data_IF_644925124500
#
_entry.id   IF_644925124500
#
_cell.length_a   1.000
_cell.length_b   1.000
_cell.length_c   1.000
_cell.angle_alpha   90.00
_cell.angle_beta   90.00
_cell.angle_gamma   90.00
#
_symmetry.space_group_name_H-M   'P 1'
#
loop_
_entity.id
_entity.type
_entity.pdbx_description
1 polymer ?
#
# COMPACT_ATOMS: atom_id res chain seq x y z
N UNK A 1 18.09 19.00 6.12
CA UNK A 1 16.74 17.94 5.57
C UNK A 1 15.72 17.42 6.65
N UNK A 2 14.33 17.57 6.78
CA UNK A 2 13.72 16.89 7.73
C UNK A 2 14.22 15.31 8.15
N UNK A 3 14.73 15.08 9.22
CA UNK A 3 14.39 13.38 9.41
C UNK A 3 13.32 12.79 8.52
N UNK A 4 13.51 11.53 8.02
CA UNK A 4 12.56 10.64 7.61
C UNK A 4 11.64 10.14 8.67
N UNK A 5 11.68 10.29 10.02
CA UNK A 5 10.78 10.33 10.98
C UNK A 5 9.60 11.01 11.01
N UNK A 6 10.20 12.36 10.91
CA UNK A 6 8.99 13.19 11.03
C UNK A 6 8.57 13.49 10.25
N UNK A 7 8.79 13.23 8.87
CA UNK A 7 7.93 13.16 7.68
C UNK A 7 6.43 12.01 7.87
N UNK A 8 7.43 10.95 8.00
CA UNK A 8 6.19 9.60 8.20
C UNK A 8 4.96 9.87 9.49
N UNK A 9 5.52 10.85 10.78
CA UNK A 9 4.80 11.06 11.65
C UNK A 9 3.86 12.20 10.78
N UNK A 10 4.46 13.09 10.25
CA UNK A 10 3.56 14.40 9.61
C UNK A 10 2.25 13.55 9.13
N UNK A 11 2.79 12.52 8.46
CA UNK A 11 1.77 12.04 6.93
C UNK A 11 0.80 11.35 7.77
N UNK A 12 0.71 10.65 9.16
CA UNK A 12 0.43 9.41 9.88
C UNK A 12 -1.07 10.92 10.29
N UNK A 13 -0.42 11.92 10.98
CA UNK A 13 -1.28 12.71 11.72
C UNK A 13 -2.17 13.26 10.94
N UNK A 14 -1.31 13.95 9.48
CA UNK A 14 -1.89 14.24 8.61
C UNK A 14 -3.45 13.27 7.92
N UNK A 15 -3.22 11.94 7.88
CA UNK A 15 -3.79 11.01 7.75
C UNK A 15 -5.10 10.81 8.95
N UNK A 16 -4.66 11.07 10.00
CA UNK A 16 -5.66 10.84 11.08
C UNK A 16 -6.69 12.33 10.91
N UNK A 17 -6.54 13.54 10.84
CA UNK A 17 -6.50 14.79 10.76
C UNK A 17 -7.59 14.29 9.53
N UNK A 18 -7.86 14.02 8.34
CA UNK A 18 -8.44 13.87 6.95
C UNK A 18 -9.35 12.61 7.61
N UNK A 19 -9.13 11.86 7.96
CA UNK A 19 -10.25 10.42 8.39
C UNK A 19 -11.01 11.50 9.31
N UNK A 20 -10.48 11.75 10.33
CA UNK A 20 -10.89 12.51 11.49
C UNK A 20 -12.45 13.22 11.09
N UNK A 21 -11.75 14.77 10.61
CA UNK A 21 -12.99 15.61 9.73
C UNK A 21 -13.80 15.15 8.59
N UNK A 22 -13.32 14.02 8.51
CA UNK A 22 -14.30 13.25 7.14
C UNK A 22 -15.69 12.40 8.11
N UNK A 23 -15.21 11.54 8.82
CA UNK A 23 -15.77 10.68 9.79
C UNK A 23 -17.11 11.21 10.85
N UNK A 24 -16.44 12.34 11.20
CA UNK A 24 -17.30 13.44 12.46
C UNK A 24 -18.47 14.35 11.97
N UNK A 25 -18.13 14.91 10.87
CA UNK A 25 -20.02 15.60 10.71
C UNK A 25 -20.91 14.31 10.28
N UNK A 26 -20.43 13.26 9.22
CA UNK A 26 -20.82 11.99 9.09
C UNK A 26 -21.70 11.34 10.79
N UNK A 27 -20.89 11.15 11.22
CA UNK A 27 -21.38 10.37 12.49
C UNK A 27 -21.96 11.50 14.00
N UNK A 28 -21.72 12.74 13.68
CA UNK A 28 -22.12 13.65 13.99
C UNK A 28 -23.75 14.15 14.00
N UNK A 29 -24.03 14.12 12.69
CA UNK A 29 -25.26 13.85 12.21
C UNK A 29 -26.46 12.64 12.23
N UNK A 30 -25.26 11.47 12.35
CA UNK A 30 -26.92 10.36 12.30
C UNK A 30 -26.70 9.70 14.02
N UNK A 31 -25.23 10.25 15.11
CA UNK A 31 -25.81 10.08 16.50
C UNK A 31 -26.35 11.15 16.96
N UNK A 32 -26.73 12.24 16.76
CA UNK A 32 -27.53 13.22 17.28
C UNK A 32 -29.40 13.21 16.47
N UNK A 33 -29.67 12.73 15.65
CA UNK A 33 -30.51 12.50 14.63
C UNK A 33 -31.33 11.40 15.67
N UNK A 34 -30.36 10.43 16.04
CA UNK A 34 -30.76 9.04 16.55
C UNK A 34 -30.75 9.03 18.19
N UNK A 35 -30.47 9.99 18.91
CA UNK A 35 -29.83 9.95 20.25
C UNK A 35 -28.97 8.45 20.44
N UNK A 36 -28.17 8.63 20.06
CA UNK A 36 -27.95 7.39 20.07
C UNK A 36 -26.99 7.06 21.30
N UNK A 37 -26.21 8.08 21.51
CA UNK A 37 -25.86 8.67 23.44
C UNK A 37 -26.61 8.45 24.28
N UNK A 38 -28.03 8.69 24.27
CA UNK A 38 -28.88 8.36 25.17
C UNK A 38 -29.90 6.88 24.99
N UNK A 39 -29.60 6.09 24.04
CA UNK A 39 -29.76 4.78 23.82
C UNK A 39 -28.48 3.89 24.79
N UNK A 40 -27.43 4.15 24.30
CA UNK A 40 -26.40 3.58 25.00
C UNK A 40 -26.41 4.12 26.32
N UNK A 41 -26.88 4.95 26.97
CA UNK A 41 -26.88 5.04 28.35
C UNK A 41 -27.89 4.22 28.78
N UNK A 42 -29.12 4.33 28.41
CA UNK A 42 -29.90 3.42 29.06
C UNK A 42 -29.76 1.99 29.16
N UNK A 43 -29.29 1.55 27.69
CA UNK A 43 -28.79 0.05 27.35
C UNK A 43 -28.02 -0.11 28.45
N UNK A 44 -26.81 0.83 29.18
CA UNK A 44 -25.41 0.54 29.85
C UNK A 44 -26.38 0.87 31.22
N UNK A 45 -27.27 1.44 31.77
CA UNK A 45 -28.13 1.71 33.02
C UNK A 45 -28.99 0.18 32.85
N UNK A 46 -29.36 -0.26 32.51
CA UNK A 46 -30.40 -2.04 32.07
C UNK A 46 -28.98 -3.31 32.50
N UNK A 47 -28.11 -2.62 31.74
CA UNK A 47 -27.37 -3.81 31.63
C UNK A 47 -26.41 -4.20 33.84
N UNK A 48 -26.13 -2.44 33.91
CA UNK A 48 -25.71 -3.07 35.33
C UNK A 48 -27.38 -3.40 36.28
N UNK A 49 -28.28 -2.99 35.91
CA UNK A 49 -29.61 -3.55 36.46
C UNK A 49 -29.80 -5.18 36.80
N UNK A 50 -29.09 -5.50 35.53
CA UNK A 50 -29.63 -7.25 34.93
C UNK A 50 -28.27 -7.77 35.06
N UNK A 51 -27.28 -7.79 35.41
CA UNK A 51 -26.27 -8.75 34.89
C UNK A 51 -26.67 -9.48 34.61
N UNK A 52 -26.96 -10.80 35.12
CA UNK A 52 -27.46 -12.20 35.00
C UNK A 52 -27.71 -12.32 33.54
N UNK A 53 -29.00 -11.47 33.36
CA UNK A 53 -29.46 -11.59 32.04
C UNK A 53 -28.44 -10.83 30.73
N UNK A 54 -28.26 -9.75 30.58
CA UNK A 54 -27.13 -9.24 29.92
C UNK A 54 -25.64 -10.61 29.79
N UNK A 55 -25.18 -10.91 31.30
CA UNK A 55 -24.21 -12.20 30.71
C UNK A 55 -24.92 -13.03 30.04
N UNK A 56 -26.12 -13.85 30.09
CA UNK A 56 -26.92 -14.72 28.89
C UNK A 56 -26.71 -14.30 27.96
N UNK A 57 -27.15 -13.16 27.41
CA UNK A 57 -27.83 -12.91 26.20
C UNK A 57 -26.51 -12.53 25.32
N UNK A 58 -25.13 -12.01 26.34
CA UNK A 58 -23.69 -11.68 25.47
C UNK A 58 -22.98 -13.24 25.00
N UNK A 59 -23.12 -13.98 26.15
CA UNK A 59 -22.25 -15.42 25.91
C UNK A 59 -23.39 -16.40 25.05
N UNK A 60 -24.68 -15.82 25.12
CA UNK A 60 -25.65 -16.86 24.07
C UNK A 60 -25.30 -16.57 23.31
N UNK A 61 -25.33 -15.09 22.39
CA UNK A 61 -25.11 -14.26 21.15
C UNK A 61 -24.14 -14.83 20.53
N UNK A 62 -22.69 -14.91 21.72
CA UNK A 62 -21.22 -14.97 21.20
C UNK A 62 -21.34 -16.38 20.49
N UNK A 63 -21.62 -17.12 21.69
CA UNK A 63 -21.83 -18.87 21.11
C UNK A 63 -22.77 -19.16 19.78
N UNK A 64 -24.05 -18.29 19.83
CA UNK A 64 -24.78 -18.67 18.95
C UNK A 64 -24.28 -18.27 17.46
N UNK A 65 -23.22 -16.99 17.62
CA UNK A 65 -22.27 -16.88 16.39
C UNK A 65 -21.29 -17.73 15.97
N UNK A 66 -21.11 -18.24 16.81
CA UNK A 66 -19.84 -19.40 16.88
C UNK A 66 -20.31 -20.80 16.31
N UNK A 67 -21.50 -21.21 16.83
CA UNK A 67 -22.03 -22.44 16.35
C UNK A 67 -22.55 -22.10 14.84
N UNK A 68 -23.46 -20.44 14.74
CA UNK A 68 -23.76 -20.71 12.94
C UNK A 68 -22.45 -20.73 12.16
N UNK A 69 -21.15 -20.10 12.21
CA UNK A 69 -20.14 -19.97 11.45
C UNK A 69 -19.78 -21.29 11.72
N UNK A 70 -19.94 -22.21 12.68
CA UNK A 70 -19.19 -23.53 12.47
C UNK A 70 -20.11 -24.34 11.76
N UNK A 71 -21.68 -24.38 11.75
CA UNK A 71 -22.66 -24.87 11.32
C UNK A 71 -22.74 -24.40 9.60
N UNK A 72 -22.37 -23.32 9.54
CA UNK A 72 -22.45 -22.75 8.15
C UNK A 72 -21.17 -23.33 7.03
N UNK A 73 -19.79 -23.37 7.92
CA UNK A 73 -18.70 -23.40 7.25
C UNK A 73 -18.27 -25.49 7.29
N UNK A 74 -19.40 -26.29 8.08
CA UNK A 74 -19.50 -27.85 7.98
C UNK A 74 -20.41 -27.80 6.84
N UNK A 75 -21.50 -27.15 6.57
CA UNK A 75 -22.58 -27.30 5.30
C UNK A 75 -21.64 -26.79 4.34
N UNK A 76 -21.23 -25.74 4.41
CA UNK A 76 -20.27 -25.37 2.95
C UNK A 76 -18.97 -26.42 2.33
N UNK A 77 -18.62 -27.14 3.60
CA UNK A 77 -17.74 -27.49 3.43
C UNK A 77 -18.59 -28.99 2.63
N UNK A 78 -19.32 -29.74 3.09
CA UNK A 78 -20.45 -30.39 2.82
C UNK A 78 -20.57 -30.63 1.37
N UNK A 79 -21.27 -28.98 1.09
CA UNK A 79 -21.55 -28.61 -0.12
C UNK A 79 -20.50 -28.52 -1.38
N UNK A 80 -19.08 -28.16 -0.79
CA UNK A 80 -18.61 -27.67 -1.94
C UNK A 80 -17.35 -29.56 -1.92
N UNK A 81 -18.44 -30.04 -2.53
CA UNK A 81 -17.61 -31.43 -3.01
C UNK A 81 -16.96 -30.81 -5.01
N UNK A 82 -17.59 -29.77 -4.81
CA UNK A 82 -17.16 -28.84 -6.19
C UNK A 82 -16.92 -27.62 -5.73
N UNK A 83 -15.81 -26.91 -6.19
CA UNK A 83 -15.31 -25.81 -5.23
C UNK A 83 -16.06 -24.94 -6.52
N UNK A 84 -16.75 -23.85 -6.64
CA UNK A 84 -17.31 -22.95 -7.29
C UNK A 84 -16.56 -21.74 -7.83
N UNK A 85 -15.01 -22.26 -8.69
CA UNK A 85 -14.37 -21.47 -9.09
C UNK A 85 -14.52 -20.16 -9.64
N UNK A 86 -15.68 -19.90 -9.69
CA UNK A 86 -16.44 -18.12 -9.79
C UNK A 86 -16.55 -17.21 -8.74
N UNK A 87 -16.23 -17.60 -7.65
CA UNK A 87 -15.86 -16.34 -6.84
C UNK A 87 -14.45 -16.18 -6.18
N UNK A 88 -13.92 -16.95 -6.76
CA UNK A 88 -11.96 -16.56 -6.59
C UNK A 88 -11.88 -15.78 -7.98
N UNK A 89 -12.77 -16.07 -9.23
CA UNK A 89 -12.26 -15.09 -10.13
C UNK A 89 -12.85 -13.76 -10.00
N UNK A 90 -13.69 -13.42 -9.06
CA UNK A 90 -13.96 -11.90 -8.94
C UNK A 90 -12.69 -10.95 -7.88
N UNK A 91 -11.99 -11.82 -7.85
CA UNK A 91 -11.21 -11.66 -6.41
C UNK A 91 -9.60 -11.36 -7.22
N UNK A 92 -9.58 -12.16 -8.31
CA UNK A 92 -8.49 -12.31 -9.43
C UNK A 92 -7.72 -10.49 -9.47
N UNK A 93 -8.79 -9.60 -9.58
CA UNK A 93 -8.16 -8.65 -10.20
C UNK A 93 -7.41 -7.61 -8.36
N UNK A 94 -8.02 -8.31 -7.65
CA UNK A 94 -7.17 -7.40 -6.22
C UNK A 94 -5.59 -8.31 -6.04
N UNK A 95 -5.75 -9.53 -6.20
CA UNK A 95 -4.71 -10.54 -6.45
C UNK A 95 -3.55 -10.21 -7.18
N UNK A 96 -4.41 -9.95 -9.17
CA UNK A 96 -3.65 -9.53 -9.89
C UNK A 96 -2.88 -8.11 -9.58
N UNK A 97 -3.79 -7.46 -8.89
CA UNK A 97 -3.00 -6.10 -8.50
C UNK A 97 -1.88 -5.88 -7.76
N UNK A 98 -1.92 -6.82 -6.54
CA UNK A 98 -0.40 -6.91 -5.77
C UNK A 98 0.63 -7.97 -6.68
N UNK A 99 0.01 -8.90 -7.35
CA UNK A 99 1.09 -9.27 -8.34
C UNK A 99 2.15 -8.18 -9.08
N UNK A 100 1.07 -7.36 -9.39
CA UNK A 100 1.37 -6.67 -10.67
C UNK A 100 2.35 -5.50 -10.02
N UNK A 101 1.67 -5.02 -8.89
CA UNK A 101 2.53 -3.87 -8.15
C UNK A 101 3.62 -4.66 -7.25
N UNK A 102 3.85 -5.52 -7.17
CA UNK A 102 5.27 -6.57 -6.70
C UNK A 102 6.18 -6.91 -8.03
N UNK A 103 5.55 -7.17 -9.27
CA UNK A 103 6.21 -7.16 -10.51
C UNK A 103 6.91 -5.95 -10.90
N UNK A 104 5.90 -5.08 -11.26
CA UNK A 104 6.20 -3.61 -11.53
C UNK A 104 7.80 -3.09 -10.33
N UNK A 105 7.49 -2.95 -9.36
CA UNK A 105 8.96 -2.69 -8.30
C UNK A 105 10.17 -3.84 -8.53
N UNK A 106 10.00 -4.91 -9.21
CA UNK A 106 10.93 -5.67 -9.42
C UNK A 106 11.53 -5.40 -10.85
N UNK A 107 10.55 -4.84 -11.69
CA UNK A 107 11.07 -4.21 -13.07
C UNK A 107 11.81 -3.12 -13.10
N UNK A 108 11.02 -2.06 -11.88
CA UNK A 108 11.94 -0.84 -11.35
C UNK A 108 13.19 -0.68 -11.26
N UNK A 109 13.08 -2.05 -10.15
CA UNK A 109 14.38 -1.95 -9.61
C UNK A 109 15.67 -2.44 -10.55
N UNK A 110 15.03 -3.36 -11.65
CA UNK A 110 16.13 -4.23 -12.59
C UNK A 110 16.48 -3.21 -13.43
N UNK A 111 15.34 -1.95 -14.41
CA UNK A 111 15.69 -1.04 -15.11
C UNK A 111 16.32 -0.08 -14.20
N UNK A 112 16.64 0.45 -13.11
CA UNK A 112 17.68 0.86 -12.54
C UNK A 112 18.87 1.24 -12.16
N UNK A 113 19.13 -0.48 -12.11
CA UNK A 113 20.14 -1.17 -11.93
C UNK A 113 20.97 -1.35 -13.23
N UNK A 114 20.17 -1.73 -14.64
CA UNK A 114 20.23 -1.20 -15.90
C UNK A 114 21.11 0.18 -16.34
N UNK A 115 20.44 0.96 -15.85
CA UNK A 115 20.60 2.26 -16.53
C UNK A 115 22.05 2.88 -15.24
N UNK A 116 22.15 2.07 -13.90
CA UNK A 116 23.54 2.42 -13.37
C UNK A 116 24.78 1.40 -14.15
N UNK A 117 24.24 0.63 -14.38
CA UNK A 117 25.48 -0.80 -14.87
C UNK A 117 25.98 -0.03 -16.33
N UNK A 118 24.60 0.60 -17.60
CA UNK A 118 24.81 1.82 -18.44
C UNK A 118 25.76 2.96 -18.48
N UNK A 119 25.53 4.02 -17.33
CA UNK A 119 26.20 4.68 -16.51
C UNK A 119 27.51 4.60 -16.38
N UNK A 120 27.55 3.25 -15.52
CA UNK A 120 29.17 2.96 -14.86
C UNK A 120 29.79 2.79 -16.34
N UNK A 121 29.30 1.74 -17.62
CA UNK A 121 30.63 1.65 -18.33
C UNK A 121 30.90 2.58 -19.53
N UNK A 122 29.61 3.65 -19.42
CA UNK A 122 30.34 4.90 -20.07
C UNK A 122 31.10 5.56 -19.39
N UNK A 123 30.87 5.85 -18.32
CA UNK A 123 31.80 6.37 -17.80
C UNK A 123 33.38 6.37 -17.81
N UNK A 124 33.43 4.42 -18.03
CA UNK A 124 34.70 3.96 -18.06
C UNK A 124 35.21 4.08 -19.32
N UNK A 125 34.61 4.33 -20.51
CA UNK A 125 34.61 4.21 -21.55
C UNK A 125 34.89 5.76 -21.83
N UNK A 126 34.81 7.01 -21.51
CA UNK A 126 34.63 8.27 -21.39
C UNK A 126 35.90 8.49 -20.25
N UNK A 127 36.36 8.06 -19.45
CA UNK A 127 37.83 7.98 -18.75
C UNK A 127 38.46 7.32 -19.47
N UNK A 128 38.40 6.45 -20.13
CA UNK A 128 39.22 6.06 -21.41
C UNK A 128 39.82 6.35 -22.32
N UNK A 129 38.63 7.52 -22.96
CA UNK A 129 39.05 8.11 -24.38
C UNK A 129 39.43 9.51 -23.83
N UNK A 130 39.20 10.32 -22.52
CA UNK A 130 39.52 11.49 -22.14
C UNK A 130 41.28 10.84 -22.29
N UNK A 131 41.88 10.11 -21.22
CA UNK A 131 43.10 9.53 -21.35
C UNK A 131 43.86 9.47 -22.77
N UNK A 132 43.31 9.38 -23.81
CA UNK A 132 44.22 9.24 -24.61
C UNK A 132 45.14 10.96 -25.20
N UNK A 133 46.22 10.88 -25.35
CA UNK A 133 47.01 12.32 -25.42
C UNK A 133 46.58 12.85 -26.81
N UNK A 134 46.16 12.52 -27.78
CA UNK A 134 46.02 13.19 -29.06
C UNK A 134 44.50 12.69 -29.93
N UNK A 135 43.61 13.55 -29.54
CA UNK A 135 42.40 13.50 -30.00
C UNK A 135 42.16 13.60 -31.93
N UNK A 136 41.55 12.34 -31.81
CA UNK A 136 40.95 12.70 -33.65
C UNK A 136 39.53 14.32 -33.31
N UNK A 137 39.13 14.48 -34.38
CA UNK A 137 37.61 15.27 -34.66
C UNK A 137 37.08 14.32 -34.60
N UNK A 138 37.11 13.24 -34.97
CA UNK A 138 35.75 11.95 -34.66
C UNK A 138 36.17 11.53 -33.11
N UNK A 139 36.88 10.63 -32.49
CA UNK A 139 37.00 11.27 -30.95
C UNK A 139 36.48 11.89 -30.55
N UNK A 140 36.71 13.53 -30.46
CA UNK A 140 35.68 14.50 -30.13
C UNK A 140 34.31 14.44 -30.30
N UNK A 141 33.89 14.29 -30.99
CA UNK A 141 32.33 13.92 -31.54
C UNK A 141 32.37 12.75 -30.70
N UNK A 142 32.55 11.58 -30.40
CA UNK A 142 32.55 10.33 -29.57
C UNK A 142 31.90 10.82 -28.40
N UNK A 143 33.10 11.53 -27.65
CA UNK A 143 33.06 11.89 -26.27
C UNK A 143 32.32 12.76 -25.96
N UNK A 144 31.33 13.78 -26.98
CA UNK A 144 30.91 14.85 -26.79
C UNK A 144 28.93 14.21 -26.57
N UNK A 145 29.13 13.03 -27.61
CA UNK A 145 27.97 12.40 -27.70
C UNK A 145 27.52 11.32 -26.78
N UNK A 146 28.67 10.62 -26.21
CA UNK A 146 28.86 10.00 -24.68
C UNK A 146 28.64 10.52 -23.55
N UNK A 147 29.17 11.75 -23.52
CA UNK A 147 28.75 12.74 -22.48
C UNK A 147 27.03 13.36 -22.10
N UNK A 148 26.37 13.30 -23.52
CA UNK A 148 25.22 13.74 -23.12
C UNK A 148 24.64 12.77 -23.49
N UNK A 149 24.68 11.61 -23.26
CA UNK A 149 24.26 10.36 -22.86
C UNK A 149 24.13 9.65 -21.57
N UNK A 150 25.79 10.23 -20.97
CA UNK A 150 25.85 10.08 -19.41
C UNK A 150 24.95 11.06 -18.82
N UNK A 151 25.01 11.99 -19.11
CA UNK A 151 23.84 13.42 -18.75
C UNK A 151 22.44 12.70 -18.77
N UNK A 152 21.91 12.51 -19.42
CA UNK A 152 20.44 11.45 -19.56
C UNK A 152 20.21 10.62 -18.77
N UNK A 153 21.00 9.51 -18.87
CA UNK A 153 21.23 8.76 -18.05
C UNK A 153 20.80 9.37 -16.08
N UNK A 154 22.03 10.27 -15.90
CA UNK A 154 21.64 10.64 -14.54
C UNK A 154 20.61 11.48 -14.35
N UNK A 155 19.98 12.52 -14.95
CA UNK A 155 18.89 12.88 -15.06
C UNK A 155 17.93 11.84 -14.76
N UNK A 156 17.44 10.70 -15.64
CA UNK A 156 16.56 10.09 -15.29
C UNK A 156 16.84 9.40 -13.94
N UNK A 157 17.76 8.96 -13.60
CA UNK A 157 18.16 8.69 -12.20
C UNK A 157 17.49 9.26 -11.06
N UNK A 158 18.19 10.65 -11.34
CA UNK A 158 17.33 11.93 -10.30
C UNK A 158 16.36 11.82 -10.27
N UNK A 159 15.53 11.97 -11.05
CA UNK A 159 13.89 12.12 -11.03
C UNK A 159 13.03 11.08 -10.82
N UNK A 160 13.75 9.45 -11.17
CA UNK A 160 13.33 8.45 -10.18
C UNK A 160 13.66 8.31 -8.99
N UNK A 161 14.55 9.01 -8.26
CA UNK A 161 15.08 8.89 -6.78
C UNK A 161 13.72 10.30 -6.04
N UNK A 162 13.05 10.73 -6.30
CA UNK A 162 11.92 11.00 -5.78
C UNK A 162 10.78 10.87 -5.73
N UNK A 163 10.40 9.84 -4.50
CA UNK A 163 9.07 9.40 -4.23
C UNK A 163 7.35 10.54 -4.44
#
# INVERSE_FOLDING_TARGET
>A
MKSFRKTLQESRLKTHHLIRSWLQPKLGAVGTRYRLAGRIRLANIWARKHPRRTFAYVTGSLFFLLASTVAIDSMTLSDKREPDVSSIAQLEPVFAGFRTIQANKSIHRSTLTELTQEGQQLREELDSLIAIPRKSHQDSIDIVQSYNRLESIVKSLQNNDHP
#
